data_IF_903683342407
#
_entry.id   IF_903683342407
#
_cell.length_a   1.000
_cell.length_b   1.000
_cell.length_c   1.000
_cell.angle_alpha   90.00
_cell.angle_beta   90.00
_cell.angle_gamma   90.00
#
_symmetry.space_group_name_H-M   'P 1'
#
loop_
_entity.id
_entity.type
_entity.pdbx_description
1 polymer ?
#
# COMPACT_ATOMS: atom_id res chain seq x y z
N UNK A 1 30.88 25.33 -22.36
CA UNK A 1 30.87 23.96 -22.96
C UNK A 1 30.41 22.53 -22.28
N UNK A 2 30.92 22.53 -21.07
CA UNK A 2 30.81 21.23 -20.10
C UNK A 2 29.21 21.32 -19.99
N UNK A 3 29.25 22.60 -19.10
CA UNK A 3 27.81 23.35 -18.65
C UNK A 3 26.52 22.62 -19.44
N UNK A 4 26.69 23.47 -20.65
CA UNK A 4 25.43 23.16 -21.83
C UNK A 4 25.65 21.02 -22.06
N UNK A 5 26.51 20.75 -21.87
CA UNK A 5 26.53 19.06 -22.29
C UNK A 5 25.79 18.47 -20.71
N UNK A 6 26.30 19.34 -19.85
CA UNK A 6 25.44 18.39 -18.76
C UNK A 6 23.86 19.04 -18.47
N UNK A 7 23.82 20.05 -19.53
CA UNK A 7 21.62 20.40 -18.70
C UNK A 7 21.78 19.59 -20.13
N UNK A 8 22.39 19.45 -21.36
CA UNK A 8 21.67 18.08 -22.29
C UNK A 8 21.70 16.59 -21.97
N UNK A 9 22.36 16.05 -20.70
CA UNK A 9 22.29 15.29 -20.60
C UNK A 9 21.13 14.92 -19.44
N UNK A 10 20.92 16.10 -18.48
CA UNK A 10 19.64 15.88 -17.85
C UNK A 10 18.82 15.90 -17.90
N UNK A 11 18.32 16.59 -19.43
CA UNK A 11 17.23 16.52 -20.14
C UNK A 11 17.01 15.18 -20.81
N UNK A 12 17.94 14.73 -21.63
CA UNK A 12 18.17 13.52 -22.29
C UNK A 12 17.58 12.23 -20.80
N UNK A 13 18.04 12.20 -19.65
CA UNK A 13 17.46 11.40 -18.54
C UNK A 13 16.17 11.45 -17.70
N UNK A 14 15.64 12.72 -18.06
CA UNK A 14 14.22 13.35 -17.75
C UNK A 14 13.51 12.23 -19.18
N UNK A 15 13.87 12.69 -20.31
CA UNK A 15 12.69 11.92 -21.56
C UNK A 15 12.79 10.71 -21.47
N UNK A 16 14.06 9.92 -20.73
CA UNK A 16 14.34 8.44 -20.81
C UNK A 16 13.36 8.13 -19.68
N UNK A 17 13.54 8.66 -18.76
CA UNK A 17 12.34 7.85 -17.20
C UNK A 17 11.20 8.42 -17.57
N UNK A 18 10.73 9.20 -18.79
CA UNK A 18 8.98 9.61 -18.91
C UNK A 18 9.10 8.42 -19.96
N UNK A 19 9.66 8.12 -20.72
CA UNK A 19 9.39 7.36 -21.94
C UNK A 19 9.72 5.85 -21.52
N UNK A 20 9.86 5.73 -20.30
CA UNK A 20 10.12 4.18 -19.72
C UNK A 20 8.77 4.16 -18.62
N UNK A 21 8.57 4.91 -18.21
CA UNK A 21 6.96 5.31 -17.62
C UNK A 21 5.90 4.92 -18.48
N UNK A 22 6.27 5.48 -19.76
CA UNK A 22 5.04 5.49 -21.04
C UNK A 22 5.07 3.75 -21.33
N UNK A 23 6.05 3.20 -21.65
CA UNK A 23 6.21 2.21 -21.98
C UNK A 23 5.90 0.88 -21.01
N UNK A 24 5.89 1.05 -19.83
CA UNK A 24 5.86 0.34 -18.68
C UNK A 24 3.81 0.71 -18.51
N UNK A 25 3.46 1.48 -18.36
CA UNK A 25 1.80 2.20 -18.54
C UNK A 25 1.55 1.08 -19.73
N UNK A 26 2.01 0.58 -20.75
CA UNK A 26 1.14 0.47 -22.26
C UNK A 26 1.46 -1.40 -21.81
N UNK A 27 2.59 -2.01 -21.32
CA UNK A 27 2.74 -3.30 -20.97
C UNK A 27 1.59 -3.69 -19.99
N UNK A 28 1.66 -2.72 -19.35
CA UNK A 28 0.69 -3.41 -18.06
C UNK A 28 -0.61 -3.04 -17.80
N UNK A 29 -1.21 -2.46 -19.53
CA UNK A 29 -2.37 -1.72 -19.53
C UNK A 29 -2.63 -0.68 -18.21
N UNK A 30 -1.91 0.16 -17.95
CA UNK A 30 -2.14 0.63 -17.01
C UNK A 30 -3.23 2.26 -17.41
N UNK A 31 -3.49 2.70 -16.51
CA UNK A 31 -4.57 4.16 -16.63
C UNK A 31 -3.87 5.37 -15.40
N UNK A 32 -4.18 6.66 -16.05
CA UNK A 32 -4.20 7.78 -14.97
C UNK A 32 -5.36 7.34 -14.12
N UNK A 33 -5.51 7.79 -12.81
CA UNK A 33 -6.03 7.87 -11.62
C UNK A 33 -6.34 8.81 -11.42
N UNK A 34 -7.64 9.40 -10.43
CA UNK A 34 -8.07 10.43 -9.97
C UNK A 34 -6.93 10.38 -8.47
N UNK A 35 -6.40 11.11 -8.22
CA UNK A 35 -5.67 11.62 -6.72
C UNK A 35 -6.56 12.07 -5.59
N UNK A 36 -6.41 12.00 -4.43
CA UNK A 36 -6.90 12.47 -3.00
C UNK A 36 -6.29 12.27 -2.22
N UNK A 37 -5.89 13.20 -1.58
CA UNK A 37 -5.37 13.13 0.44
C UNK A 37 -6.38 12.85 1.10
N UNK A 38 -7.62 12.44 1.18
CA UNK A 38 -8.56 12.16 2.04
C UNK A 38 -8.39 10.20 2.45
N UNK A 39 -7.27 9.81 1.75
CA UNK A 39 -7.36 8.30 2.43
C UNK A 39 -8.50 7.54 1.75
N UNK A 40 -9.47 8.12 0.70
CA UNK A 40 -10.04 7.25 0.11
C UNK A 40 -9.60 6.59 -0.96
N UNK A 41 -9.85 5.24 -1.18
CA UNK A 41 -9.10 4.51 -2.05
C UNK A 41 -10.29 3.79 -2.86
N UNK A 42 -10.74 3.80 -4.53
CA UNK A 42 -11.39 2.97 -5.08
C UNK A 42 -10.87 2.91 -6.30
N UNK A 43 -10.90 1.17 -6.30
CA UNK A 43 -9.59 0.92 -6.94
C UNK A 43 -10.57 -0.25 -8.15
N UNK A 44 -11.30 0.02 -9.20
CA UNK A 44 -11.95 -0.89 -10.22
C UNK A 44 -11.23 -1.59 -10.93
N UNK A 45 -11.65 -3.21 -11.24
CA UNK A 45 -11.02 -4.17 -12.11
C UNK A 45 -9.53 -4.22 -11.91
N UNK A 46 -8.70 -3.99 -10.83
CA UNK A 46 -7.97 -3.53 -10.39
C UNK A 46 -6.98 -5.52 -10.67
N UNK A 47 -5.11 -4.70 -11.30
CA UNK A 47 -4.42 -5.97 -11.29
C UNK A 47 -3.23 -6.14 -10.71
N UNK A 48 -2.49 -7.23 -10.05
CA UNK A 48 -1.45 -7.35 -9.60
C UNK A 48 0.30 -6.94 -10.75
N UNK A 49 0.17 -6.07 -10.50
CA UNK A 49 1.62 -5.36 -11.63
C UNK A 49 2.50 -6.75 -11.88
N UNK A 50 3.18 -7.11 -10.76
CA UNK A 50 3.89 -8.18 -11.02
C UNK A 50 3.33 -9.71 -11.69
N UNK A 51 2.19 -10.11 -11.17
CA UNK A 51 1.45 -11.31 -12.19
C UNK A 51 1.18 -10.43 -13.58
N UNK A 52 0.72 -9.80 -13.69
CA UNK A 52 0.58 -8.96 -15.21
C UNK A 52 2.04 -9.32 -16.13
N UNK A 53 2.87 -9.42 -15.49
CA UNK A 53 4.15 -9.66 -16.04
C UNK A 53 4.90 -10.97 -15.91
N UNK A 54 3.87 -12.00 -15.77
CA UNK A 54 4.44 -13.31 -15.91
C UNK A 54 3.74 -13.82 -15.89
N UNK A 55 2.14 -13.70 -16.16
CA UNK A 55 0.93 -14.65 -15.85
C UNK A 55 0.30 -14.19 -17.37
N UNK A 56 -0.22 -14.93 -18.20
CA UNK A 56 -1.09 -14.73 -19.20
C UNK A 56 -2.60 -14.16 -18.54
N UNK A 57 -3.04 -14.53 -17.70
CA UNK A 57 -4.41 -13.93 -17.05
C UNK A 57 -4.27 -14.42 -15.38
N UNK A 58 -4.71 -12.82 -15.51
CA UNK A 58 -4.71 -12.13 -13.97
C UNK A 58 -6.12 -11.62 -13.53
N UNK A 59 -6.65 -12.46 -12.23
CA UNK A 59 -8.03 -11.91 -12.23
C UNK A 59 -8.13 -9.89 -11.66
N UNK A 60 -9.23 -9.77 -12.02
CA UNK A 60 -9.29 -7.93 -11.79
C UNK A 60 -10.23 -8.59 -10.13
N UNK A 61 -9.68 -7.40 -9.44
CA UNK A 61 -10.29 -7.28 -8.02
C UNK A 61 -10.97 -5.66 -7.74
N UNK A 62 -12.42 -5.85 -7.33
CA UNK A 62 -12.24 -3.91 -7.12
C UNK A 62 -12.25 -3.80 -5.71
N UNK A 63 -11.48 -3.11 -5.08
CA UNK A 63 -11.24 -2.73 -3.92
C UNK A 63 -11.96 -1.43 -3.25
N UNK A 64 -12.54 -1.28 -2.40
CA UNK A 64 -13.71 0.11 -1.82
C UNK A 64 -13.06 -0.08 -0.63
N UNK A 65 -12.33 1.72 -0.03
CA UNK A 65 -12.89 2.31 0.51
C UNK A 65 -12.79 3.72 0.97
N UNK A 66 -13.75 3.87 1.47
CA UNK A 66 -14.46 5.54 1.47
C UNK A 66 -13.52 6.10 2.67
N UNK A 67 -13.73 7.31 2.55
CA UNK A 67 -13.21 8.22 3.78
C UNK A 67 -13.44 8.15 5.14
N UNK A 68 -14.84 7.35 5.11
CA UNK A 68 -15.29 6.93 6.79
C UNK A 68 -14.73 5.92 7.31
N UNK A 69 -14.04 4.55 6.28
CA UNK A 69 -12.93 3.19 6.92
C UNK A 69 -11.52 3.61 6.81
N UNK A 70 -11.39 3.45 8.00
CA UNK A 70 -10.07 3.45 8.64
C UNK A 70 -9.35 2.02 8.65
N UNK A 71 -10.05 1.21 8.88
CA UNK A 71 -9.50 -0.40 8.50
C UNK A 71 -10.37 -1.69 8.25
N UNK A 72 -9.88 -1.81 6.82
CA UNK A 72 -10.44 -2.66 6.16
C UNK A 72 -9.80 -4.38 6.53
N UNK A 73 -10.67 -5.34 6.67
CA UNK A 73 -10.35 -6.30 7.68
C UNK A 73 -10.80 -6.96 6.10
N UNK A 74 -9.68 -8.22 5.76
CA UNK A 74 -10.25 -9.26 4.17
C UNK A 74 -10.30 -10.54 5.02
N UNK A 75 -11.35 -11.31 5.45
CA UNK A 75 -11.27 -12.89 5.41
C UNK A 75 -11.22 -13.50 4.44
N UNK A 76 -11.38 -14.76 4.43
CA UNK A 76 -11.72 -15.95 3.33
C UNK A 76 -10.80 -16.76 3.92
N UNK A 77 -10.36 -18.05 2.48
CA UNK A 77 -9.52 -18.93 2.26
C UNK A 77 -8.04 -18.75 2.26
N UNK A 78 -7.08 -18.68 2.61
CA UNK A 78 -5.52 -18.65 2.39
C UNK A 78 -5.40 -18.48 0.97
N UNK A 79 -6.00 -19.31 -0.06
CA UNK A 79 -5.97 -19.25 -1.61
C UNK A 79 -6.78 -18.28 -2.09
N UNK A 80 -7.34 -17.80 -1.31
CA UNK A 80 -8.64 -16.48 -1.85
C UNK A 80 -8.33 -15.22 -2.24
N UNK A 81 -6.92 -15.24 -2.57
CA UNK A 81 -5.94 -13.99 -2.98
C UNK A 81 -6.26 -12.76 -1.94
N UNK A 82 -6.49 -12.53 -0.98
CA UNK A 82 -6.12 -12.13 0.19
C UNK A 82 -4.77 -10.81 0.25
N UNK A 83 -3.62 -11.69 0.80
CA UNK A 83 -2.92 -11.27 -0.05
C UNK A 83 -2.29 -10.59 -1.06
N UNK A 84 -2.88 -11.14 -2.30
CA UNK A 84 -2.62 -10.37 -3.32
C UNK A 84 -3.13 -9.11 -3.32
N UNK A 85 -4.58 -8.87 -2.95
CA UNK A 85 -5.35 -7.89 -2.87
C UNK A 85 -4.37 -6.78 -1.91
N UNK A 86 -4.06 -7.37 -0.96
CA UNK A 86 -3.25 -6.56 -0.16
C UNK A 86 -2.05 -5.55 -0.39
N UNK A 87 -1.45 -6.85 -1.38
CA UNK A 87 -0.33 -6.19 -2.24
C UNK A 87 -0.54 -5.19 -3.33
N UNK A 88 -1.55 -5.26 -4.09
CA UNK A 88 -2.26 -4.60 -5.24
C UNK A 88 -2.43 -3.38 -4.40
N UNK A 89 -3.02 -2.94 -3.70
CA UNK A 89 -2.98 -1.25 -2.74
C UNK A 89 -1.42 -0.86 -2.35
N UNK A 90 -0.96 -1.76 -1.57
CA UNK A 90 0.22 -1.44 -1.35
C UNK A 90 1.32 -1.12 -2.48
N UNK A 91 1.32 -1.60 -3.77
CA UNK A 91 1.95 -1.27 -4.51
C UNK A 91 1.53 -0.45 -5.05
N UNK A 92 0.40 -0.05 -5.22
CA UNK A 92 -0.61 0.66 -5.91
C UNK A 92 -0.16 2.01 -5.15
N UNK A 93 -0.01 2.22 -3.86
CA UNK A 93 0.30 3.09 -3.44
C UNK A 93 2.04 3.83 -3.33
N UNK A 94 2.93 2.97 -3.67
CA UNK A 94 3.97 2.95 -4.13
C UNK A 94 4.11 3.79 -5.70
N UNK A 95 3.30 2.97 -6.47
CA UNK A 95 3.30 3.52 -8.22
C UNK A 95 2.68 5.00 -8.07
N UNK A 96 1.65 4.96 -7.36
CA UNK A 96 1.32 6.87 -7.07
C UNK A 96 2.07 7.66 -7.02
N UNK A 97 3.15 7.25 -6.08
CA UNK A 97 4.19 8.67 -5.07
C UNK A 97 5.97 8.32 -6.20
N UNK A 98 5.70 7.53 -7.29
CA UNK A 98 6.55 7.14 -7.95
C UNK A 98 6.07 7.77 -9.46
N UNK A 99 5.21 8.33 -9.57
CA UNK A 99 4.05 9.29 -10.47
C UNK A 99 4.21 8.27 -12.08
N UNK A 100 3.48 6.95 -11.14
CA UNK A 100 3.37 5.70 -12.41
C UNK A 100 1.78 5.55 -12.71
N UNK A 101 1.53 5.34 -13.73
CA UNK A 101 -0.14 4.62 -14.24
C UNK A 101 -0.36 3.35 -13.38
N UNK A 102 -1.80 3.28 -13.15
CA UNK A 102 -2.39 2.04 -12.07
C UNK A 102 -3.00 0.99 -13.27
N UNK A 103 -2.81 -0.15 -13.26
CA UNK A 103 -3.03 -1.37 -13.78
C UNK A 103 -4.72 -1.73 -13.29
N UNK A 104 -5.68 -0.54 -13.54
CA UNK A 104 -6.84 -0.47 -13.07
C UNK A 104 -7.83 0.26 -14.06
N UNK A 105 -9.20 0.51 -13.75
CA UNK A 105 -9.86 0.89 -14.68
C UNK A 105 -9.73 2.39 -14.49
N UNK A 106 -9.83 2.91 -15.78
CA UNK A 106 -9.62 4.51 -15.93
C UNK A 106 -10.31 5.42 -14.28
N UNK A 107 -11.77 4.83 -14.34
CA UNK A 107 -12.91 5.82 -12.86
C UNK A 107 -12.09 5.25 -11.65
N UNK A 108 -10.94 5.14 -11.22
CA UNK A 108 -10.21 4.43 -10.40
C UNK A 108 -9.80 5.58 -9.75
N UNK A 109 -9.39 5.71 -7.92
CA UNK A 109 -9.20 6.75 -7.45
C UNK A 109 -8.34 5.80 -6.68
N UNK A 110 -7.09 7.12 -6.14
CA UNK A 110 -5.92 6.43 -5.05
C UNK A 110 -5.92 7.60 -4.18
N UNK A 111 -5.39 7.59 -2.78
CA UNK A 111 -4.86 8.54 -2.11
C UNK A 111 -3.46 8.83 -2.17
N UNK A 112 -2.64 9.73 -1.72
CA UNK A 112 -1.41 10.08 -1.77
C UNK A 112 -0.84 9.52 -0.43
N UNK A 113 -0.32 8.55 0.13
CA UNK A 113 -0.28 8.17 1.65
C UNK A 113 1.53 8.76 1.07
N UNK A 114 2.28 9.50 2.17
CA UNK A 114 3.22 9.69 2.09
C UNK A 114 4.08 8.19 3.15
N UNK A 115 3.70 7.65 3.88
CA UNK A 115 4.22 6.87 4.54
C UNK A 115 3.40 4.90 4.34
N UNK A 116 3.58 4.11 4.06
CA UNK A 116 3.71 2.89 4.10
C UNK A 116 4.35 1.77 5.06
N UNK A 117 3.44 1.02 5.81
CA UNK A 117 4.09 0.15 6.68
C UNK A 117 3.43 -0.98 6.18
N UNK A 118 4.62 -2.30 5.81
CA UNK A 118 3.86 -3.57 5.74
C UNK A 118 4.46 -4.89 6.39
N UNK A 119 3.96 -5.59 6.97
CA UNK A 119 3.92 -6.96 7.19
C UNK A 119 3.52 -7.52 6.75
N UNK A 120 3.98 -8.09 5.57
CA UNK A 120 3.26 -9.18 4.83
C UNK A 120 4.38 -10.54 4.55
N UNK A 121 4.51 -11.66 4.60
CA UNK A 121 5.06 -12.54 4.36
C UNK A 121 4.39 -13.86 5.26
N UNK A 122 5.17 -15.27 4.15
CA UNK A 122 4.99 -16.06 4.87
C UNK A 122 5.15 -16.71 6.37
N UNK A 123 4.23 -16.89 7.19
CA UNK A 123 4.30 -16.57 8.97
C UNK A 123 5.53 -18.27 9.11
N UNK A 124 5.82 -19.33 8.06
CA UNK A 124 7.03 -20.73 8.18
C UNK A 124 7.95 -20.30 8.36
N UNK A 125 8.72 -18.76 8.00
CA UNK A 125 9.90 -18.45 7.74
C UNK A 125 10.90 -18.26 9.07
N UNK A 126 10.11 -18.34 10.28
CA UNK A 126 10.89 -18.14 11.16
C UNK A 126 9.82 -18.23 12.76
N UNK A 127 10.63 -19.59 13.73
CA UNK A 127 9.97 -19.45 15.10
C UNK A 127 10.35 -18.53 15.67
N UNK A 128 9.04 -17.37 15.37
CA UNK A 128 8.77 -16.26 16.41
C UNK A 128 8.41 -16.31 17.63
N UNK A 129 8.65 -16.34 18.87
CA UNK A 129 8.02 -15.81 20.21
C UNK A 129 7.43 -14.59 19.75
N UNK A 130 5.95 -14.82 20.34
CA UNK A 130 4.83 -13.90 20.51
C UNK A 130 5.57 -11.79 20.48
N UNK A 131 6.52 -12.68 21.57
CA UNK A 131 7.32 -11.30 22.24
C UNK A 131 8.38 -10.51 20.58
N UNK A 132 8.23 -11.63 19.74
CA UNK A 132 9.02 -10.72 18.47
C UNK A 132 8.27 -9.99 17.52
N UNK A 133 7.31 -10.60 17.59
CA UNK A 133 5.85 -10.09 16.51
C UNK A 133 5.16 -8.90 17.12
N UNK A 134 5.09 -8.93 19.10
CA UNK A 134 4.55 -7.51 19.57
C UNK A 134 5.17 -6.49 19.75
N UNK A 135 7.03 -6.77 19.59
CA UNK A 135 7.70 -5.67 19.21
C UNK A 135 7.49 -5.12 18.11
N UNK A 136 7.74 -5.43 16.92
CA UNK A 136 7.61 -5.06 15.97
C UNK A 136 6.41 -4.23 15.48
N UNK A 137 4.90 -4.98 15.83
CA UNK A 137 3.75 -4.28 16.32
C UNK A 137 4.18 -2.83 17.55
N UNK A 138 4.51 -2.87 18.45
CA UNK A 138 4.44 -1.67 19.47
C UNK A 138 5.88 -0.77 18.48
N UNK A 139 6.73 -0.80 18.25
CA UNK A 139 7.34 -0.02 17.61
C UNK A 139 6.84 0.36 16.09
N UNK A 140 6.07 -0.34 15.39
CA UNK A 140 5.09 0.79 14.24
C UNK A 140 4.22 1.39 14.95
N UNK A 141 3.28 1.20 15.93
CA UNK A 141 1.95 1.95 16.30
C UNK A 141 2.86 3.35 17.34
N UNK A 142 4.30 3.12 17.69
CA UNK A 142 5.14 4.00 18.34
C UNK A 142 5.29 5.03 16.83
N UNK A 143 5.69 4.43 16.05
CA UNK A 143 6.17 5.74 14.79
C UNK A 143 4.73 6.13 14.25
N UNK A 144 3.85 5.46 14.49
CA UNK A 144 2.81 6.36 13.82
C UNK A 144 2.50 7.27 14.34
N UNK A 145 2.34 6.60 16.17
CA UNK A 145 1.94 7.72 17.06
C UNK A 145 2.77 8.74 17.26
N UNK A 146 3.81 9.06 17.26
CA UNK A 146 5.08 10.23 16.80
C UNK A 146 4.41 11.04 15.57
N UNK A 147 4.66 10.47 14.30
CA UNK A 147 4.15 11.02 13.23
C UNK A 147 3.02 11.82 13.51
N UNK A 148 1.81 11.52 14.02
CA UNK A 148 0.01 11.91 14.00
C UNK A 148 0.31 13.12 15.65
N UNK A 149 1.42 13.15 16.16
CA UNK A 149 1.74 13.96 17.25
C UNK A 149 2.61 15.56 16.92
N UNK A 150 3.39 15.09 15.36
CA UNK A 150 3.55 16.24 15.00
C UNK A 150 3.10 16.88 13.80
N UNK A 151 1.35 16.52 13.54
CA UNK A 151 0.70 17.01 12.68
C UNK A 151 0.08 18.36 13.64
N UNK A 152 0.48 19.48 13.41
CA UNK A 152 0.20 20.41 14.43
C UNK A 152 -0.19 20.95 13.95
N UNK A 153 -1.38 21.04 12.90
CA UNK A 153 -1.82 21.59 11.81
C UNK A 153 -3.60 21.82 12.18
N UNK A 154 -4.53 22.67 12.20
CA UNK A 154 -6.00 22.30 11.95
C UNK A 154 -6.46 23.03 11.06
N UNK A 155 -7.33 21.94 9.83
CA UNK A 155 -8.01 20.71 10.35
C UNK A 155 -7.41 19.51 10.53
N UNK A 156 -7.36 18.63 11.15
CA UNK A 156 -7.08 17.69 11.24
C UNK A 156 -6.21 16.99 9.69
N UNK A 157 -5.09 16.63 9.68
CA UNK A 157 -4.73 16.11 8.43
C UNK A 157 -5.09 14.90 8.32
N UNK A 158 -5.64 14.74 7.02
CA UNK A 158 -5.69 13.81 6.24
C UNK A 158 -4.99 12.21 6.33
N UNK A 159 -5.20 10.83 6.22
CA UNK A 159 -4.42 10.09 6.38
C UNK A 159 -3.45 9.80 5.75
N UNK A 160 -2.08 9.92 6.22
CA UNK A 160 -0.98 9.97 5.50
C UNK A 160 -0.26 8.55 5.30
N UNK A 161 -0.53 7.93 5.89
CA UNK A 161 -0.16 5.99 6.43
C UNK A 161 -0.80 5.56 5.89
N UNK A 162 -0.60 4.39 5.31
CA UNK A 162 -1.39 2.92 4.84
C UNK A 162 -0.65 1.80 5.44
N UNK A 163 -1.21 1.28 6.55
CA UNK A 163 -0.62 0.03 7.24
C UNK A 163 -1.37 -1.38 6.43
N UNK A 164 -0.61 -2.20 6.11
CA UNK A 164 -0.91 -3.52 5.28
C UNK A 164 -0.33 -4.52 6.65
N UNK A 165 -1.09 -5.52 6.79
CA UNK A 165 -0.91 -6.49 7.83
C UNK A 165 -1.45 -7.58 7.06
N UNK A 166 -0.53 -8.72 6.96
CA UNK A 166 -1.35 -10.06 6.49
C UNK A 166 -0.96 -10.89 7.99
N UNK A 167 -1.86 -11.61 7.99
CA UNK A 167 -1.85 -12.78 9.33
C UNK A 167 -1.29 -12.04 10.48
N UNK A 168 -1.64 -11.39 10.89
CA UNK A 168 -0.34 -10.25 11.98
C UNK A 168 -0.52 -11.34 13.38
N UNK A 169 -1.39 -11.94 13.84
CA UNK A 169 -1.38 -12.50 14.86
C UNK A 169 -1.58 -14.12 14.78
N UNK A 170 -0.40 -15.03 14.79
CA UNK A 170 -0.38 -16.16 14.95
C UNK A 170 -0.10 -16.54 16.21
N UNK A 171 -1.00 -16.68 17.28
CA UNK A 171 -0.97 -17.66 18.65
C UNK A 171 -1.05 -19.12 18.70
N UNK A 172 -0.57 -19.49 20.15
CA UNK A 172 -1.49 -21.00 19.93
C UNK A 172 -2.18 -20.93 20.61
N UNK A 173 -2.95 -19.61 21.37
CA UNK A 173 -4.47 -19.55 21.50
C UNK A 173 -4.67 -18.91 20.97
N UNK A 174 -6.23 -19.35 20.11
CA UNK A 174 -6.83 -18.29 19.44
C UNK A 174 -7.33 -17.21 19.95
N UNK A 175 -8.35 -17.12 21.27
CA UNK A 175 -8.93 -16.50 21.80
C UNK A 175 -7.57 -15.29 22.22
N UNK A 176 -6.50 -15.34 22.69
CA UNK A 176 -5.70 -14.11 22.83
C UNK A 176 -5.69 -13.92 21.60
N UNK A 177 -4.97 -14.65 20.59
CA UNK A 177 -4.89 -14.11 19.34
C UNK A 177 -5.31 -12.85 18.76
N UNK A 178 -6.83 -13.50 19.02
CA UNK A 178 -7.95 -12.16 18.25
C UNK A 178 -7.91 -11.22 19.34
N UNK A 179 -8.26 -11.53 20.43
CA UNK A 179 -8.06 -10.29 21.44
C UNK A 179 -6.93 -8.98 20.86
N UNK A 180 -5.71 -9.48 20.82
CA UNK A 180 -4.23 -8.58 20.39
C UNK A 180 -4.71 -7.87 19.23
N UNK A 181 -5.40 -8.95 18.33
CA UNK A 181 -5.17 -8.43 16.81
C UNK A 181 -6.70 -7.03 16.98
N UNK A 182 -7.84 -7.44 17.39
CA UNK A 182 -8.46 -6.16 17.95
C UNK A 182 -7.99 -5.18 18.40
N UNK A 183 -7.13 -5.22 19.54
CA UNK A 183 -6.63 -3.97 20.35
C UNK A 183 -6.07 -3.24 19.47
N UNK A 184 -4.63 -4.11 18.79
CA UNK A 184 -3.84 -3.34 17.73
C UNK A 184 -4.82 -2.71 16.82
N UNK A 185 -6.12 -3.72 16.37
CA UNK A 185 -6.38 -2.51 14.75
C UNK A 185 -7.29 -1.39 15.59
N UNK A 186 -7.76 -1.69 16.58
CA UNK A 186 -8.49 -0.48 17.26
C UNK A 186 -7.91 0.99 17.56
N UNK A 187 -6.21 0.18 17.98
CA UNK A 187 -5.77 1.48 18.01
C UNK A 187 -5.21 1.73 16.78
N UNK A 188 -4.74 1.81 15.91
CA UNK A 188 -4.28 1.95 14.79
C UNK A 188 -5.63 2.86 13.96
N UNK A 189 -6.58 2.35 14.20
CA UNK A 189 -8.04 3.37 13.54
C UNK A 189 -7.79 4.46 14.59
N UNK A 190 -7.40 4.82 15.77
CA UNK A 190 -7.37 6.21 16.05
C UNK A 190 -6.55 6.96 16.02
N UNK A 191 -5.57 6.60 15.20
CA UNK A 191 -3.77 7.09 14.74
C UNK A 191 -4.20 8.16 13.80
#
# INVERSE_FOLDING_TARGET
NVDMINQGIEVLAQCDVIKARAEMSRRLKCHPVSLNESGRVILKQARHPLLLLTKDQVVANDIELDETVRVLVISGPNTGGKTVTLKIVGLFALMVRAGLHLPCAPESEMSLFTDLYADIGDAQDLSRDLSSFSAHMTQMIRLLSERAACSTTEPPAAPRSLVLLDEPVTSTDPQEGAALAEALLCRLAEL
#
